data_IF_461645872396
#
_entry.id   IF_461645872396
#
_cell.length_a   1.000
_cell.length_b   1.000
_cell.length_c   1.000
_cell.angle_alpha   90.00
_cell.angle_beta   90.00
_cell.angle_gamma   90.00
#
_symmetry.space_group_name_H-M   'P 1'
#
loop_
_entity.id
_entity.type
_entity.pdbx_description
1 polymer ?
#
# COMPACT_ATOMS: atom_id res chain seq x y z
N UNK A 1 21.79 -14.94 -27.97
CA UNK A 1 20.35 -14.91 -27.85
C UNK A 1 19.05 -14.23 -27.69
N UNK A 2 17.66 -14.68 -28.08
CA UNK A 2 16.81 -13.43 -28.10
C UNK A 2 16.59 -12.84 -26.91
N UNK A 3 16.05 -11.40 -26.06
CA UNK A 3 16.21 -11.11 -25.18
C UNK A 3 14.25 -11.01 -25.24
N UNK A 4 13.84 -11.44 -23.81
CA UNK A 4 12.53 -11.61 -23.75
C UNK A 4 11.84 -9.63 -23.74
N UNK A 5 10.54 -8.93 -24.32
CA UNK A 5 10.31 -8.03 -24.86
C UNK A 5 8.91 -8.00 -24.22
N UNK A 6 8.67 -7.68 -23.34
CA UNK A 6 7.10 -7.49 -22.76
C UNK A 6 6.87 -6.56 -23.65
N UNK A 7 5.96 -6.43 -24.41
CA UNK A 7 5.47 -4.94 -25.45
C UNK A 7 4.62 -3.90 -23.81
N UNK A 8 3.99 -4.39 -23.02
CA UNK A 8 2.99 -3.55 -22.01
C UNK A 8 4.28 -3.33 -20.92
N UNK A 9 5.44 -3.65 -21.03
CA UNK A 9 6.51 -3.53 -19.69
C UNK A 9 6.37 -1.98 -19.03
N UNK A 10 5.95 -0.55 -20.14
CA UNK A 10 6.01 0.70 -19.42
C UNK A 10 4.95 1.10 -18.69
N UNK A 11 3.76 0.33 -19.04
CA UNK A 11 2.39 -0.08 -18.60
C UNK A 11 2.46 -0.24 -16.82
N UNK A 12 2.83 -1.74 -17.10
CA UNK A 12 3.35 -2.34 -15.85
C UNK A 12 4.06 -1.51 -15.06
N UNK A 13 5.14 -0.52 -15.29
CA UNK A 13 5.65 -0.32 -14.22
C UNK A 13 5.00 1.32 -13.85
N UNK A 14 4.50 1.86 -14.82
CA UNK A 14 2.86 3.18 -14.57
C UNK A 14 2.29 2.41 -13.42
N UNK A 15 1.35 1.18 -13.70
CA UNK A 15 1.17 0.80 -12.19
C UNK A 15 1.82 0.10 -11.29
N UNK A 16 2.81 0.05 -11.23
CA UNK A 16 3.74 -0.50 -10.03
C UNK A 16 3.58 1.03 -9.61
N UNK A 17 3.69 2.12 -9.74
CA UNK A 17 4.50 3.25 -9.49
C UNK A 17 3.31 3.98 -8.20
N UNK A 18 1.86 3.61 -9.61
CA UNK A 18 0.77 4.05 -8.86
C UNK A 18 -0.03 3.66 -7.48
N UNK A 19 0.55 2.02 -7.18
CA UNK A 19 0.36 1.29 -6.13
C UNK A 19 1.36 1.69 -5.25
N UNK A 20 2.52 2.25 -5.54
CA UNK A 20 3.75 2.62 -4.46
C UNK A 20 3.07 4.08 -4.11
N UNK A 21 2.69 4.73 -4.80
CA UNK A 21 2.36 6.45 -4.38
C UNK A 21 0.73 6.24 -3.52
N UNK A 22 -0.01 4.95 -3.93
CA UNK A 22 -1.19 4.78 -2.97
C UNK A 22 -0.66 4.33 -1.37
N UNK A 23 0.55 3.80 -1.50
CA UNK A 23 1.21 2.70 -0.22
C UNK A 23 1.21 3.93 0.79
N UNK A 24 1.97 5.15 -0.12
CA UNK A 24 2.77 6.25 0.52
C UNK A 24 1.69 7.27 1.34
N UNK A 25 0.98 7.15 0.18
CA UNK A 25 -0.45 8.13 0.72
C UNK A 25 -1.17 7.54 1.84
N UNK A 26 -1.39 6.48 2.01
CA UNK A 26 -1.86 5.35 3.41
C UNK A 26 -1.40 5.51 4.35
N UNK A 27 0.19 5.90 4.23
CA UNK A 27 0.87 5.72 5.46
C UNK A 27 0.89 6.96 5.75
N UNK A 28 0.80 7.91 5.11
CA UNK A 28 0.44 9.39 5.51
C UNK A 28 -0.45 9.57 6.17
N UNK A 29 -1.72 9.44 5.94
CA UNK A 29 -3.01 9.41 6.58
C UNK A 29 -3.24 8.90 7.81
N UNK A 30 -2.58 7.79 7.36
CA UNK A 30 -2.34 6.73 9.10
C UNK A 30 -1.59 7.39 10.25
N UNK A 31 -0.29 8.00 9.70
CA UNK A 31 0.49 9.09 11.18
C UNK A 31 -0.27 10.15 10.95
N UNK A 32 -0.80 10.81 10.07
CA UNK A 32 -2.21 11.88 10.32
C UNK A 32 -3.11 11.67 11.35
N UNK A 33 -3.85 10.64 11.25
CA UNK A 33 -4.60 9.60 12.39
C UNK A 33 -3.80 9.66 14.18
N UNK A 34 -2.65 8.65 13.87
CA UNK A 34 -1.82 8.66 15.05
C UNK A 34 -1.84 9.62 15.36
N UNK A 35 -1.11 10.91 14.98
CA UNK A 35 -0.93 11.93 16.05
C UNK A 35 -2.00 12.46 16.16
N UNK A 36 -3.73 12.74 15.37
CA UNK A 36 -4.83 13.06 16.40
C UNK A 36 -5.27 12.88 17.22
N UNK A 37 -5.18 11.44 17.21
CA UNK A 37 -5.57 10.25 18.25
C UNK A 37 -4.70 10.64 19.43
N UNK A 38 -3.46 10.82 19.45
CA UNK A 38 -2.87 11.26 20.31
C UNK A 38 -3.45 12.31 21.33
N UNK A 39 -3.95 13.44 20.41
CA UNK A 39 -4.37 14.63 20.94
C UNK A 39 -5.67 14.61 21.24
N UNK A 40 -6.52 13.88 20.87
CA UNK A 40 -7.56 13.54 21.52
C UNK A 40 -7.79 12.60 22.86
N UNK A 41 -6.84 11.71 22.96
CA UNK A 41 -6.51 11.13 24.33
C UNK A 41 -5.85 12.20 25.25
N UNK A 42 -5.48 13.34 25.08
CA UNK A 42 -4.61 14.29 25.86
C UNK A 42 -5.60 14.93 26.00
N UNK A 43 -6.87 15.76 25.35
CA UNK A 43 -7.74 16.09 25.53
C UNK A 43 -8.74 16.09 26.46
N UNK A 44 -8.90 14.41 26.71
CA UNK A 44 -9.71 13.62 27.11
C UNK A 44 -9.32 13.11 28.46
N UNK A 45 -7.75 13.67 28.99
CA UNK A 45 -7.13 13.22 30.08
C UNK A 45 -7.31 14.30 30.75
N UNK A 46 -7.03 15.77 30.09
CA UNK A 46 -7.25 16.96 30.42
C UNK A 46 -8.77 17.32 31.19
N UNK A 47 -9.82 17.04 30.49
CA UNK A 47 -10.83 17.13 30.70
C UNK A 47 -11.11 16.21 32.02
N UNK A 48 -11.18 14.98 32.09
CA UNK A 48 -11.22 14.09 33.21
C UNK A 48 -10.69 15.33 34.19
N UNK A 49 -9.21 15.00 34.31
CA UNK A 49 -8.22 15.91 35.74
C UNK A 49 -8.89 17.21 36.08
N UNK A 50 -9.64 17.66 34.97
CA UNK A 50 -10.34 19.31 35.09
C UNK A 50 -11.71 18.59 36.15
N UNK A 51 -12.48 17.85 35.64
CA UNK A 51 -13.71 17.19 36.64
C UNK A 51 -13.20 16.89 37.59
N UNK A 52 -12.36 16.40 38.14
CA UNK A 52 -11.76 15.77 39.27
C UNK A 52 -11.03 17.17 39.81
N UNK A 53 -10.79 18.00 39.63
CA UNK A 53 -10.28 19.24 40.12
C UNK A 53 -11.88 19.60 40.94
N UNK A 54 -12.66 20.15 39.82
CA UNK A 54 -14.00 20.63 40.01
C UNK A 54 -14.46 19.88 41.41
N UNK A 55 -15.03 18.62 41.12
CA UNK A 55 -15.48 17.64 42.43
C UNK A 55 -14.38 18.61 43.42
N UNK A 56 -13.21 18.51 43.71
CA UNK A 56 -12.50 18.18 44.95
C UNK A 56 -12.96 19.60 45.65
N UNK A 57 -12.59 20.51 44.42
CA UNK A 57 -12.85 22.23 44.74
C UNK A 57 -14.62 22.41 45.39
N UNK A 58 -15.58 21.91 44.92
CA UNK A 58 -16.98 21.51 45.13
C UNK A 58 -17.29 21.35 47.06
N UNK A 59 -16.32 20.97 47.27
CA UNK A 59 -16.62 20.45 48.86
C UNK A 59 -15.55 20.73 49.72
N UNK A 60 -14.99 22.24 49.12
CA UNK A 60 -14.49 23.34 50.19
C UNK A 60 -15.37 24.58 50.12
N UNK A 61 -15.56 24.85 51.25
CA UNK A 61 -16.26 26.18 52.41
C UNK A 61 -16.43 27.40 51.29
N UNK A 62 -14.88 27.74 50.48
CA UNK A 62 -14.69 28.95 50.73
C UNK A 62 -14.41 29.18 48.97
N UNK A 63 -15.15 28.04 48.19
CA UNK A 63 -15.22 28.67 46.80
C UNK A 63 -16.51 29.70 46.49
N UNK A 64 -16.17 30.68 45.68
CA UNK A 64 -16.63 31.80 45.48
C UNK A 64 -16.99 31.40 43.45
N UNK A 65 -18.29 32.19 43.66
CA UNK A 65 -19.00 32.11 42.33
C UNK A 65 -18.42 31.91 40.97
N UNK A 66 -17.66 32.91 41.16
CA UNK A 66 -17.01 33.49 39.88
C UNK A 66 -16.07 32.27 39.74
N UNK A 67 -15.38 31.68 40.93
CA UNK A 67 -14.26 30.08 40.23
C UNK A 67 -15.17 29.19 39.67
N UNK A 68 -16.71 29.18 40.07
CA UNK A 68 -17.47 27.72 39.06
C UNK A 68 -17.68 28.22 37.63
N UNK A 69 -17.92 29.30 37.57
CA UNK A 69 -18.51 29.91 36.33
C UNK A 69 -17.08 30.16 35.52
N UNK A 70 -16.10 30.41 35.82
CA UNK A 70 -14.83 29.83 35.21
C UNK A 70 -14.33 28.44 34.78
N UNK A 71 -14.61 27.83 35.98
CA UNK A 71 -14.42 25.88 35.77
C UNK A 71 -15.71 25.29 34.46
N UNK A 72 -17.00 25.92 34.75
CA UNK A 72 -17.48 25.75 33.54
C UNK A 72 -17.18 25.84 31.96
N UNK A 73 -16.80 27.65 32.28
CA UNK A 73 -16.18 27.63 31.26
C UNK A 73 -15.15 26.87 30.33
N UNK A 74 -14.25 26.65 30.80
CA UNK A 74 -13.11 25.69 30.47
C UNK A 74 -13.94 24.71 30.25
N UNK A 75 -14.52 23.84 31.17
CA UNK A 75 -15.08 22.58 30.64
C UNK A 75 -15.74 22.68 28.89
N UNK A 76 -16.23 23.99 29.09
CA UNK A 76 -17.61 23.84 27.89
C UNK A 76 -15.99 23.96 26.50
N UNK A 77 -15.29 24.66 26.92
CA UNK A 77 -13.99 25.21 25.82
C UNK A 77 -13.47 23.75 25.97
N UNK A 78 -13.17 22.58 26.61
CA UNK A 78 -12.51 21.53 26.52
C UNK A 78 -13.57 20.38 25.36
N UNK A 79 -14.94 20.37 25.65
CA UNK A 79 -16.13 19.81 25.49
C UNK A 79 -16.17 20.08 23.29
N UNK A 80 -16.04 21.35 23.58
CA UNK A 80 -16.34 21.91 21.81
C UNK A 80 -14.72 21.48 20.92
N UNK A 81 -13.66 21.40 21.95
CA UNK A 81 -12.52 21.15 21.30
C UNK A 81 -12.21 19.23 20.54
N UNK A 82 -12.66 18.26 22.15
CA UNK A 82 -13.04 17.54 21.79
C UNK A 82 -13.72 16.77 20.94
N UNK A 83 -15.02 17.64 20.92
CA UNK A 83 -15.47 17.67 19.64
C UNK A 83 -15.31 18.00 18.25
N UNK A 84 -14.33 18.54 17.76
CA UNK A 84 -13.67 18.96 16.71
C UNK A 84 -13.04 17.94 16.57
N UNK A 85 -12.01 17.36 16.99
CA UNK A 85 -11.12 16.42 17.41
C UNK A 85 -11.41 15.44 17.12
N UNK A 86 -13.01 14.69 17.49
CA UNK A 86 -13.50 13.58 16.91
C UNK A 86 -14.26 13.33 15.59
N UNK A 87 -14.57 14.90 14.95
CA UNK A 87 -15.25 15.18 13.46
C UNK A 87 -13.70 14.84 12.75
N UNK A 88 -12.58 15.60 13.25
CA UNK A 88 -11.22 15.13 12.38
C UNK A 88 -10.93 13.48 12.70
N UNK A 89 -10.73 13.03 13.22
CA UNK A 89 -10.84 11.68 13.44
C UNK A 89 -11.28 10.68 12.51
N UNK A 90 -12.92 11.41 12.88
CA UNK A 90 -13.61 10.56 11.67
C UNK A 90 -13.38 10.36 10.20
N UNK A 91 -13.21 12.34 9.37
CA UNK A 91 -12.82 12.33 8.29
C UNK A 91 -11.59 11.83 7.79
N UNK A 92 -10.58 11.55 9.09
CA UNK A 92 -8.83 10.33 8.65
C UNK A 92 -9.56 9.40 8.21
N UNK A 93 -10.66 8.71 9.24
CA UNK A 93 -10.62 7.12 8.89
C UNK A 93 -11.81 6.98 7.72
N UNK A 94 -12.37 8.15 6.99
CA UNK A 94 -12.85 8.00 6.23
C UNK A 94 -12.11 7.85 5.36
N UNK A 95 -11.10 8.98 5.01
CA UNK A 95 -10.15 8.87 3.97
C UNK A 95 -9.29 7.76 3.80
N UNK A 96 -8.68 6.88 5.23
CA UNK A 96 -8.33 6.41 5.24
C UNK A 96 -8.68 4.76 4.24
N UNK A 97 -10.65 4.61 4.49
CA UNK A 97 -10.74 3.58 3.69
C UNK A 97 -10.69 3.88 2.08
N UNK A 98 -11.12 5.22 2.01
CA UNK A 98 -11.02 6.00 0.91
C UNK A 98 -9.54 5.31 -0.41
N UNK A 99 -8.55 5.29 0.16
CA UNK A 99 -7.33 5.07 -0.08
C UNK A 99 -7.04 3.34 -0.25
N UNK A 100 -7.87 2.98 1.18
CA UNK A 100 -7.39 2.07 0.79
C UNK A 100 -8.34 0.97 -0.13
N UNK A 101 -9.59 1.11 -0.50
CA UNK A 101 -10.30 0.75 -1.47
C UNK A 101 -9.42 1.24 -3.28
N UNK A 102 -8.75 2.47 -3.41
CA UNK A 102 -7.89 3.05 -4.60
C UNK A 102 -6.61 1.95 -4.13
N UNK A 103 -6.22 1.78 -3.33
CA UNK A 103 -5.15 0.80 -3.16
C UNK A 103 -5.44 -0.59 -3.79
N UNK A 104 -6.73 -1.39 -3.50
CA UNK A 104 -7.01 -2.38 -3.46
C UNK A 104 -7.20 -2.46 -5.31
N UNK A 105 -7.38 -1.61 -5.76
CA UNK A 105 -7.83 -1.61 -7.06
C UNK A 105 -6.37 -1.33 -7.80
N UNK A 106 -5.74 -0.61 -7.39
CA UNK A 106 -4.56 -0.58 -8.34
C UNK A 106 -3.65 -1.76 -8.32
N UNK A 107 -3.76 -2.81 -7.05
CA UNK A 107 -2.75 -3.27 -6.73
C UNK A 107 -3.58 -4.76 -7.70
N UNK A 108 -5.03 -4.55 -7.67
CA UNK A 108 -5.71 -6.30 -8.79
C UNK A 108 -4.72 -5.75 -10.30
N UNK A 109 -5.15 -4.36 -10.91
CA UNK A 109 -4.56 -3.57 -12.34
C UNK A 109 -3.18 -3.82 -12.15
N UNK A 110 -2.43 -4.15 -11.49
CA UNK A 110 -0.99 -5.19 -11.75
C UNK A 110 -1.13 -6.03 -11.78
N UNK A 111 -1.63 -6.62 -10.77
CA UNK A 111 -1.55 -7.81 -11.04
C UNK A 111 -2.10 -8.87 -11.73
N UNK A 112 -3.08 -8.18 -12.53
CA UNK A 112 -3.34 -8.72 -14.26
C UNK A 112 -2.34 -8.61 -15.09
N UNK A 113 -1.45 -7.51 -15.21
CA UNK A 113 -0.30 -7.28 -16.13
C UNK A 113 0.76 -8.39 -15.75
N UNK A 114 0.91 -8.54 -13.95
CA UNK A 114 1.71 -9.33 -14.00
C UNK A 114 1.60 -10.81 -14.21
N UNK A 115 0.65 -11.30 -14.27
CA UNK A 115 0.00 -12.61 -14.65
C UNK A 115 0.12 -12.41 -16.34
N UNK A 116 -0.28 -11.52 -17.07
CA UNK A 116 0.18 -11.81 -18.25
C UNK A 116 1.41 -11.42 -18.73
N UNK A 117 2.73 -11.12 -18.34
CA UNK A 117 3.80 -11.25 -18.62
C UNK A 117 4.42 -12.17 -18.31
N UNK A 118 4.12 -12.86 -16.84
CA UNK A 118 4.65 -14.21 -16.56
C UNK A 118 4.27 -15.32 -17.41
N UNK A 119 2.88 -15.82 -18.14
CA UNK A 119 2.11 -16.06 -18.95
C UNK A 119 3.19 -15.83 -20.59
N UNK A 120 3.49 -14.77 -20.75
CA UNK A 120 4.26 -14.31 -22.04
C UNK A 120 5.18 -14.53 -21.76
N UNK A 121 5.82 -15.00 -21.28
CA UNK A 121 7.42 -14.88 -20.37
C UNK A 121 7.32 -16.92 -20.81
N UNK A 122 7.27 -17.40 -20.45
CA UNK A 122 6.63 -18.44 -20.63
C UNK A 122 6.51 -19.29 -22.02
N UNK A 123 5.62 -18.45 -22.60
CA UNK A 123 5.21 -18.88 -23.99
C UNK A 123 6.59 -18.56 -24.88
N UNK A 124 7.53 -17.67 -24.30
CA UNK A 124 9.00 -16.99 -25.24
C UNK A 124 10.01 -18.02 -24.70
N UNK A 125 9.82 -19.06 -23.64
CA UNK A 125 10.69 -19.67 -23.31
C UNK A 125 10.39 -21.10 -24.37
N UNK A 126 8.93 -21.17 -23.92
CA UNK A 126 8.89 -22.92 -25.03
C UNK A 126 9.13 -22.76 -26.15
N UNK A 127 8.92 -21.71 -26.94
CA UNK A 127 9.27 -20.78 -28.11
C UNK A 127 10.41 -20.97 -28.50
N UNK A 128 11.75 -21.01 -27.44
CA UNK A 128 13.41 -20.78 -27.75
C UNK A 128 13.42 -22.37 -27.56
N UNK A 129 13.02 -23.04 -26.65
CA UNK A 129 13.74 -24.14 -26.67
C UNK A 129 13.20 -25.14 -27.80
N UNK A 130 11.78 -24.93 -28.65
CA UNK A 130 11.63 -25.65 -29.66
C UNK A 130 12.63 -25.49 -30.80
N UNK A 131 13.01 -24.03 -31.23
CA UNK A 131 14.44 -23.54 -31.89
C UNK A 131 15.32 -24.04 -31.61
N UNK A 132 15.94 -24.03 -30.76
CA UNK A 132 17.18 -24.90 -29.72
C UNK A 132 17.45 -26.24 -30.18
N UNK A 133 16.11 -27.08 -29.85
CA UNK A 133 16.20 -28.28 -30.45
C UNK A 133 15.88 -28.55 -31.67
N UNK A 134 15.38 -27.68 -32.47
CA UNK A 134 15.46 -27.78 -34.14
C UNK A 134 17.07 -27.14 -34.52
N UNK A 135 17.15 -26.89 -33.86
CA UNK A 135 19.23 -26.13 -34.39
C UNK A 135 19.52 -27.55 -34.33
N UNK A 136 19.83 -28.47 -33.04
CA UNK A 136 20.66 -29.49 -32.29
C UNK A 136 20.20 -30.39 -33.66
N UNK A 137 18.89 -30.74 -33.60
CA UNK A 137 18.43 -31.53 -35.15
C UNK A 137 18.77 -31.98 -36.17
N UNK A 138 19.22 -30.30 -36.68
CA UNK A 138 19.57 -30.15 -38.08
C UNK A 138 21.08 -30.83 -38.05
N UNK A 139 21.79 -29.96 -36.57
CA UNK A 139 23.20 -29.67 -36.82
C UNK A 139 23.42 -31.69 -36.62
N UNK A 140 22.42 -32.46 -35.98
CA UNK A 140 22.83 -34.33 -35.33
C UNK A 140 22.24 -34.70 -37.02
N UNK A 141 21.63 -34.17 -37.93
CA UNK A 141 21.61 -34.91 -38.99
C UNK A 141 22.39 -34.44 -40.23
N UNK A 142 23.48 -32.73 -40.34
CA UNK A 142 24.16 -32.73 -40.99
C UNK A 142 25.49 -33.61 -40.59
N UNK A 143 25.95 -34.14 -39.44
CA UNK A 143 26.96 -34.92 -38.67
C UNK A 143 26.31 -36.41 -39.36
N UNK A 144 25.57 -37.17 -38.78
CA UNK A 144 25.18 -38.17 -39.82
C UNK A 144 25.48 -38.02 -41.66
N UNK A 145 25.03 -37.48 -42.04
CA UNK A 145 25.26 -37.30 -43.68
C UNK A 145 26.88 -37.14 -43.77
N UNK A 146 27.51 -36.08 -43.23
CA UNK A 146 28.62 -36.41 -43.27
C UNK A 146 29.11 -37.44 -42.83
N UNK A 147 29.20 -38.26 -41.83
CA UNK A 147 29.29 -39.56 -41.74
C UNK A 147 29.07 -40.98 -42.47
N UNK A 148 27.87 -40.66 -43.23
CA UNK A 148 27.62 -41.71 -44.04
C UNK A 148 28.30 -41.57 -45.58
N UNK A 149 28.71 -40.21 -45.81
CA UNK A 149 29.31 -40.00 -47.31
C UNK A 149 30.53 -40.38 -47.22
N UNK A 150 31.38 -40.61 -46.30
CA UNK A 150 32.44 -41.08 -45.32
C UNK A 150 32.80 -42.56 -45.88
N UNK A 151 31.94 -43.25 -45.44
CA UNK A 151 31.45 -44.92 -45.22
C UNK A 151 31.14 -45.40 -47.01
N UNK A 152 30.58 -44.07 -47.87
CA UNK A 152 30.31 -44.73 -49.37
C UNK A 152 31.87 -44.86 -49.76
N UNK A 153 32.88 -43.93 -49.95
CA UNK A 153 34.13 -43.54 -50.44
C UNK A 153 35.20 -44.71 -50.05
N UNK A 154 34.64 -45.57 -49.33
CA UNK A 154 36.13 -46.53 -48.88
C UNK A 154 35.43 -48.23 -49.38
N UNK A 155 34.55 -47.77 -50.20
CA UNK A 155 34.70 -49.50 -51.09
C UNK A 155 35.25 -49.11 -52.48
#
# INVERSE_FOLDING_TARGET
>A
MPRFKFKLERVFEVRKHKEELLKNELAAVRRDYTHEESIFRELIMEHREHLDQIRKRQTSPDISCEEMLWYYAYLKHLNNRIERQNVRLQELRRKIEEVKERLIKASQERRVLERLRERRLEEFKLEQEKIEQAFLDEIALSMYLRGASQLSCKR
#
